data_IF_512949686925
#
_entry.id   IF_512949686925
#
_cell.length_a   1.000
_cell.length_b   1.000
_cell.length_c   1.000
_cell.angle_alpha   90.00
_cell.angle_beta   90.00
_cell.angle_gamma   90.00
#
_symmetry.space_group_name_H-M   'P 1'
#
loop_
_entity.id
_entity.type
_entity.pdbx_description
1 polymer ?
#
# COMPACT_ATOMS: atom_id res chain seq x y z
N UNK A 1 -27.39 21.24 9.96
CA UNK A 1 -26.59 21.16 10.62
C UNK A 1 -25.45 22.29 10.40
N UNK A 2 -24.80 22.77 11.45
CA UNK A 2 -24.03 23.75 11.64
C UNK A 2 -22.44 23.37 10.78
N UNK A 3 -22.03 23.75 9.63
CA UNK A 3 -20.94 23.26 9.41
C UNK A 3 -19.44 23.35 10.32
N UNK A 4 -19.02 21.92 10.53
CA UNK A 4 -17.72 22.44 11.55
C UNK A 4 -16.69 23.27 11.21
N UNK A 5 -16.49 23.80 11.96
CA UNK A 5 -15.03 25.23 12.33
C UNK A 5 -14.01 24.53 12.08
N UNK A 6 -13.54 24.30 10.99
CA UNK A 6 -12.30 23.99 10.49
C UNK A 6 -11.03 25.45 11.35
N UNK A 7 -9.71 25.29 11.70
CA UNK A 7 -8.98 25.98 11.15
C UNK A 7 -8.62 26.25 10.02
N UNK A 8 -9.42 27.76 9.33
CA UNK A 8 -9.31 27.67 8.00
C UNK A 8 -7.79 28.01 7.10
N UNK A 9 -7.86 27.00 6.29
CA UNK A 9 -6.84 26.09 5.82
C UNK A 9 -6.17 27.21 4.32
N UNK A 10 -7.05 27.59 3.79
CA UNK A 10 -7.29 28.59 2.55
C UNK A 10 -6.19 29.22 2.60
N UNK A 11 -5.69 29.39 0.96
CA UNK A 11 -4.71 29.98 1.01
C UNK A 11 -5.20 31.59 0.98
N UNK A 12 -5.77 32.08 1.50
CA UNK A 12 -6.55 33.16 2.04
C UNK A 12 -5.48 34.81 2.05
N UNK A 13 -4.38 34.18 1.73
CA UNK A 13 -3.52 35.62 1.46
C UNK A 13 -2.98 35.78 -0.05
N UNK A 14 -3.61 36.79 -0.77
CA UNK A 14 -3.44 37.10 -2.37
C UNK A 14 -1.52 37.06 -1.98
N UNK A 15 -0.64 37.41 -1.09
CA UNK A 15 0.27 37.59 -1.29
C UNK A 15 1.27 36.28 -0.87
N UNK A 16 0.45 35.73 -0.17
CA UNK A 16 0.74 33.81 0.26
C UNK A 16 0.55 33.11 -0.74
N UNK A 17 -1.05 33.55 -1.52
CA UNK A 17 -0.46 32.37 -2.29
C UNK A 17 0.46 32.53 -4.08
N UNK A 18 0.51 34.06 -4.11
CA UNK A 18 1.43 34.61 -4.95
C UNK A 18 2.82 34.21 -4.88
N UNK A 19 3.45 34.23 -3.66
CA UNK A 19 4.56 33.31 -3.06
C UNK A 19 4.86 31.92 -3.44
N UNK A 20 3.87 30.94 -3.19
CA UNK A 20 3.69 29.62 -3.53
C UNK A 20 3.93 29.47 -5.12
N UNK A 21 3.09 30.38 -5.97
CA UNK A 21 3.05 30.41 -7.09
C UNK A 21 4.31 30.45 -7.88
N UNK A 22 5.44 31.14 -6.98
CA UNK A 22 6.71 31.77 -7.80
C UNK A 22 7.14 30.28 -7.46
N UNK A 23 7.37 30.00 -6.17
CA UNK A 23 8.49 29.31 -5.31
C UNK A 23 8.06 27.55 -5.64
N UNK A 24 7.15 26.74 -5.76
CA UNK A 24 6.50 25.84 -6.08
C UNK A 24 6.06 25.67 -7.81
N UNK A 25 7.18 25.23 -8.93
CA UNK A 25 6.92 25.46 -10.22
C UNK A 25 5.64 24.48 -10.54
N UNK A 26 4.79 24.58 -12.00
CA UNK A 26 3.65 24.32 -12.20
C UNK A 26 4.47 22.44 -12.49
N UNK A 27 5.00 21.99 -12.71
CA UNK A 27 5.60 20.66 -13.45
C UNK A 27 6.15 20.17 -11.38
N UNK A 28 6.07 20.38 -10.48
CA UNK A 28 6.24 20.01 -9.26
C UNK A 28 5.43 18.89 -9.21
N UNK A 29 5.89 17.43 -8.53
CA UNK A 29 4.86 16.58 -7.97
C UNK A 29 3.94 16.95 -7.59
N UNK A 30 3.92 17.25 -6.32
CA UNK A 30 3.07 17.69 -5.54
C UNK A 30 1.91 18.48 -6.02
N UNK A 31 2.28 19.64 -7.13
CA UNK A 31 1.48 19.98 -7.86
C UNK A 31 0.42 19.31 -8.81
N UNK A 32 1.23 18.48 -9.64
CA UNK A 32 0.00 17.45 -10.25
C UNK A 32 -0.32 16.53 -9.25
N UNK A 33 -0.08 16.11 -8.21
CA UNK A 33 -0.94 14.99 -7.16
C UNK A 33 -2.01 16.03 -6.90
N UNK A 34 -1.84 17.34 -6.21
CA UNK A 34 -3.15 18.34 -5.76
C UNK A 34 -3.90 18.12 -6.74
N UNK A 35 -3.32 18.36 -8.26
CA UNK A 35 -4.44 18.57 -9.27
C UNK A 35 -5.12 17.51 -9.80
N UNK A 36 -4.79 15.97 -9.37
CA UNK A 36 -5.19 14.74 -9.89
C UNK A 36 -6.36 14.09 -8.43
N UNK A 37 -6.63 14.36 -7.49
CA UNK A 37 -7.58 14.22 -6.41
C UNK A 37 -8.32 15.67 -5.73
N UNK A 38 -9.25 15.07 -5.66
CA UNK A 38 -10.27 15.96 -4.82
C UNK A 38 -10.36 15.74 -3.40
N UNK A 39 -9.60 16.82 -2.74
CA UNK A 39 -9.56 16.93 -1.26
C UNK A 39 -10.80 17.34 -0.55
N UNK A 40 -11.77 18.01 -1.39
CA UNK A 40 -12.98 18.68 -0.76
C UNK A 40 -13.50 17.38 -0.51
N UNK A 41 -13.77 16.44 -1.43
CA UNK A 41 -14.17 15.18 -1.00
C UNK A 41 -13.86 14.31 -0.10
N UNK A 42 -12.87 14.05 0.34
CA UNK A 42 -11.79 14.00 1.32
C UNK A 42 -12.61 14.35 2.75
N UNK A 43 -12.56 15.67 2.85
CA UNK A 43 -12.75 17.19 3.39
C UNK A 43 -14.30 16.38 4.46
N UNK A 44 -15.24 16.27 3.05
CA UNK A 44 -16.36 15.77 3.41
C UNK A 44 -16.63 14.05 4.16
N UNK A 45 -16.08 13.41 3.44
CA UNK A 45 -15.86 12.19 4.06
C UNK A 45 -15.55 11.66 5.39
N UNK A 46 -14.17 12.34 5.65
CA UNK A 46 -13.67 12.28 6.91
C UNK A 46 -13.97 13.00 8.19
N UNK A 47 -15.07 14.02 7.68
CA UNK A 47 -15.80 15.00 8.21
C UNK A 47 -16.90 13.84 9.51
N UNK A 48 -17.12 13.17 8.97
CA UNK A 48 -18.30 12.04 9.29
C UNK A 48 -17.23 11.45 10.56
N UNK A 49 -16.21 11.26 10.76
CA UNK A 49 -15.20 10.64 11.66
C UNK A 49 -15.24 11.33 13.05
N UNK A 50 -15.66 12.31 13.10
CA UNK A 50 -15.60 13.60 14.36
C UNK A 50 -17.12 13.57 15.05
N UNK A 51 -16.77 13.78 16.37
CA UNK A 51 -17.57 13.93 17.65
C UNK A 51 -17.76 15.08 17.76
N UNK A 52 -19.36 15.60 17.28
CA UNK A 52 -19.95 17.08 18.12
C UNK A 52 -19.98 17.89 16.56
N UNK A 53 -20.62 18.99 16.90
CA UNK A 53 -20.59 20.11 16.19
C UNK A 53 -19.86 20.93 16.20
N UNK A 54 -18.25 20.95 17.25
CA UNK A 54 -17.54 22.13 17.06
C UNK A 54 -18.26 23.34 17.68
N UNK A 55 -18.83 23.48 18.48
CA UNK A 55 -19.84 24.63 19.15
C UNK A 55 -18.75 24.93 20.26
N UNK A 56 -17.92 24.31 20.71
CA UNK A 56 -17.01 24.70 21.69
C UNK A 56 -15.58 24.11 21.66
N UNK A 57 -14.53 25.21 21.89
CA UNK A 57 -13.18 24.34 22.11
C UNK A 57 -12.41 25.36 20.82
N UNK A 58 -10.95 25.05 20.94
CA UNK A 58 -10.11 25.46 19.32
C UNK A 58 -11.16 24.04 18.23
N UNK A 59 -10.79 25.53 17.14
CA UNK A 59 -11.15 24.64 15.95
C UNK A 59 -10.17 23.72 15.61
N UNK A 60 -10.73 22.49 15.36
CA UNK A 60 -9.79 21.30 15.00
C UNK A 60 -9.39 21.69 13.46
N UNK A 61 -8.39 20.86 13.15
CA UNK A 61 -7.86 21.25 11.71
C UNK A 61 -8.52 19.84 10.72
N UNK A 62 -8.83 20.51 9.57
CA UNK A 62 -9.79 19.99 7.95
C UNK A 62 -9.12 18.66 8.12
N UNK A 63 -10.03 17.78 8.28
CA UNK A 63 -9.44 16.16 7.92
C UNK A 63 -8.88 15.92 6.52
N UNK A 64 -8.95 16.75 5.38
CA UNK A 64 -8.21 16.33 4.32
C UNK A 64 -6.46 17.12 4.50
N UNK A 65 -6.61 18.12 5.33
CA UNK A 65 -5.38 18.82 5.23
C UNK A 65 -4.34 17.99 6.14
N UNK A 66 -5.04 17.19 7.19
CA UNK A 66 -4.17 16.35 8.37
C UNK A 66 -4.01 14.85 7.43
N UNK A 67 -4.69 14.32 6.64
CA UNK A 67 -5.22 13.46 5.42
C UNK A 67 -3.78 13.14 4.56
N UNK A 68 -3.48 14.99 4.21
CA UNK A 68 -2.12 15.31 3.22
C UNK A 68 -0.93 15.07 4.00
N UNK A 69 -1.11 15.38 5.47
CA UNK A 69 0.09 15.70 6.08
C UNK A 69 0.35 14.12 6.28
N UNK A 70 -0.31 13.26 6.38
CA UNK A 70 0.07 11.41 6.70
C UNK A 70 0.66 11.11 4.89
N UNK A 71 -0.36 11.48 4.26
CA UNK A 71 0.28 11.15 2.84
C UNK A 71 1.81 11.52 2.38
N UNK A 72 2.37 12.99 3.30
CA UNK A 72 3.51 13.30 3.22
C UNK A 72 4.30 13.00 4.21
N UNK A 73 4.36 12.04 5.08
CA UNK A 73 5.07 11.26 5.69
C UNK A 73 5.35 9.99 5.17
N UNK A 74 4.12 9.17 4.65
CA UNK A 74 4.23 7.64 3.77
C UNK A 74 5.34 7.84 2.24
N UNK A 75 4.84 9.38 2.03
CA UNK A 75 5.60 9.87 0.62
C UNK A 75 7.27 9.84 0.60
N UNK A 76 7.45 10.54 1.55
CA UNK A 76 8.89 11.01 2.70
C UNK A 76 9.50 9.57 3.40
N UNK A 77 8.87 8.91 3.52
CA UNK A 77 9.31 8.00 4.82
C UNK A 77 9.69 8.82 6.20
N UNK A 78 8.72 9.57 6.71
CA UNK A 78 8.95 10.35 7.49
C UNK A 78 8.10 9.86 8.73
N UNK A 79 8.69 9.63 9.99
CA UNK A 79 8.05 9.55 11.22
C UNK A 79 6.90 10.70 11.55
N UNK A 80 6.23 10.88 12.32
CA UNK A 80 5.11 11.97 13.04
C UNK A 80 6.01 13.18 13.15
N UNK A 81 7.05 13.09 13.58
CA UNK A 81 7.61 14.21 14.42
C UNK A 81 9.09 14.64 13.10
N UNK A 82 9.07 13.51 12.14
CA UNK A 82 10.18 14.26 11.55
C UNK A 82 8.77 15.61 10.01
N UNK A 83 8.10 14.38 10.18
CA UNK A 83 6.57 15.03 9.26
C UNK A 83 6.28 17.07 9.84
N UNK A 84 5.96 16.93 10.92
CA UNK A 84 5.78 18.19 11.71
C UNK A 84 7.30 19.00 11.53
N UNK A 85 8.00 18.93 11.40
CA UNK A 85 9.11 19.61 11.40
C UNK A 85 9.45 19.87 9.67
N UNK A 86 9.61 18.82 9.01
CA UNK A 86 9.49 18.75 7.18
C UNK A 86 8.00 20.17 6.78
N UNK A 87 7.24 19.69 7.24
CA UNK A 87 5.71 20.64 6.93
C UNK A 87 6.37 22.18 7.26
N UNK A 88 7.22 22.28 8.17
CA UNK A 88 7.32 23.61 8.82
C UNK A 88 8.64 24.17 7.65
N UNK A 89 9.47 23.56 7.52
CA UNK A 89 10.89 23.52 6.61
C UNK A 89 10.43 23.77 5.11
N UNK A 90 9.70 22.97 4.84
CA UNK A 90 9.54 22.59 3.42
C UNK A 90 8.07 23.36 2.69
N UNK A 91 8.55 24.40 1.86
CA UNK A 91 7.72 25.30 1.59
C UNK A 91 6.23 24.50 0.47
N UNK A 92 7.15 23.49 -0.50
CA UNK A 92 5.87 22.95 -1.32
C UNK A 92 5.44 21.93 -1.03
N UNK A 93 5.82 21.20 0.22
CA UNK A 93 4.90 20.33 0.80
C UNK A 93 4.29 20.98 1.87
N UNK A 94 4.17 21.88 2.12
CA UNK A 94 3.40 23.05 3.32
C UNK A 94 2.34 23.66 2.74
N UNK A 95 2.88 24.07 1.04
CA UNK A 95 1.66 23.86 -0.15
C UNK A 95 0.54 23.12 -0.35
N UNK A 96 1.41 21.32 -0.49
CA UNK A 96 0.24 20.61 -0.95
C UNK A 96 -0.26 20.36 -0.13
N UNK A 97 0.13 20.58 1.51
CA UNK A 97 -1.31 20.27 2.84
C UNK A 97 -2.37 21.35 2.80
N UNK A 98 -1.91 22.67 2.38
CA UNK A 98 -2.66 23.64 2.07
C UNK A 98 -2.38 24.53 4.12
N UNK A 99 -1.31 24.63 4.04
CA UNK A 99 -0.95 25.65 4.75
C UNK A 99 -0.95 26.84 4.64
N UNK A 100 -1.29 27.80 5.40
CA UNK A 100 -0.48 29.51 4.68
C UNK A 100 0.85 29.45 5.04
N UNK A 101 1.85 30.48 4.43
CA UNK A 101 2.92 30.50 3.97
C UNK A 101 3.72 30.67 5.56
N UNK A 102 2.79 31.36 6.47
CA UNK A 102 2.97 32.23 7.97
C UNK A 102 2.65 30.79 8.84
N UNK A 103 1.76 29.88 8.60
CA UNK A 103 0.66 28.73 9.42
C UNK A 103 1.75 27.80 9.61
N UNK A 104 1.87 27.30 11.47
CA UNK A 104 2.47 26.45 11.65
C UNK A 104 1.59 24.64 11.25
N UNK A 105 2.84 23.62 11.16
CA UNK A 105 2.13 22.50 10.79
C UNK A 105 1.47 21.77 11.95
N UNK A 106 0.45 20.90 11.89
CA UNK A 106 0.15 20.52 13.12
C UNK A 106 1.29 19.68 13.98
N UNK A 107 0.69 20.02 15.05
CA UNK A 107 1.81 19.18 15.86
C UNK A 107 2.43 17.68 15.62
N UNK A 108 2.91 17.06 15.84
CA UNK A 108 3.16 15.08 15.34
C UNK A 108 2.20 14.30 16.43
N UNK A 109 1.92 14.83 17.32
CA UNK A 109 0.99 14.23 18.45
C UNK A 109 -0.79 14.31 17.92
N UNK A 110 -1.03 15.63 16.81
CA UNK A 110 -2.44 15.81 16.39
C UNK A 110 -2.46 15.01 15.33
N UNK A 111 -1.17 14.17 14.60
CA UNK A 111 -0.87 13.25 13.61
C UNK A 111 -1.27 12.16 14.20
N UNK A 112 -0.60 11.84 15.04
CA UNK A 112 -0.99 10.52 15.85
C UNK A 112 -2.59 10.16 15.93
N UNK A 113 -2.92 11.35 16.93
CA UNK A 113 -4.37 10.75 17.31
C UNK A 113 -5.29 11.15 16.23
N UNK A 114 -4.89 11.67 15.16
CA UNK A 114 -5.61 11.42 13.31
C UNK A 114 -5.63 10.12 13.22
N UNK A 115 -4.73 9.45 13.32
CA UNK A 115 -4.13 8.30 12.61
C UNK A 115 -5.15 7.23 13.46
N UNK A 116 -5.03 7.00 15.05
CA UNK A 116 -6.05 6.26 15.22
C UNK A 116 -7.34 7.10 15.38
N UNK A 117 -7.81 8.09 15.14
CA UNK A 117 -8.94 8.49 14.84
C UNK A 117 -9.72 7.93 13.31
N UNK A 118 -8.89 7.49 12.48
CA UNK A 118 -9.45 6.83 10.89
C UNK A 118 -9.25 5.17 11.37
N UNK A 119 -8.47 4.69 12.34
CA UNK A 119 -8.02 3.29 12.46
C UNK A 119 -9.46 3.02 13.31
N UNK A 120 -9.40 3.52 14.31
CA UNK A 120 -10.70 3.45 15.16
C UNK A 120 -12.14 3.61 14.99
N UNK A 121 -12.18 4.44 13.94
CA UNK A 121 -13.78 5.56 12.99
C UNK A 121 -13.83 4.66 12.01
N UNK A 122 -12.63 4.78 11.56
CA UNK A 122 -12.85 4.49 9.75
C UNK A 122 -12.88 3.16 9.18
N UNK A 123 -12.25 2.21 10.10
CA UNK A 123 -11.53 0.90 10.33
C UNK A 123 -10.95 0.67 9.18
N UNK A 124 -10.89 -1.09 8.75
CA UNK A 124 -10.40 -1.15 7.89
C UNK A 124 -10.71 -1.02 6.33
N UNK A 125 -12.34 -0.66 6.17
CA UNK A 125 -13.25 -0.27 4.99
C UNK A 125 -12.87 0.83 4.68
N UNK A 126 -12.47 1.99 5.65
CA UNK A 126 -12.20 3.36 4.61
C UNK A 126 -10.97 3.44 4.34
N UNK A 127 -10.05 2.44 4.80
CA UNK A 127 -8.88 2.61 4.01
C UNK A 127 -8.78 1.41 2.23
N UNK A 128 -9.69 0.60 2.30
CA UNK A 128 -10.13 -0.33 1.05
C UNK A 128 -10.66 0.90 -0.13
N UNK A 129 -11.42 1.71 0.60
CA UNK A 129 -12.50 2.01 -0.36
C UNK A 129 -11.09 3.63 -0.57
N UNK A 130 -10.44 3.90 0.02
CA UNK A 130 -9.72 4.95 -0.29
C UNK A 130 -8.45 4.85 -1.40
N UNK A 131 -8.18 3.13 -1.30
CA UNK A 131 -7.53 2.76 -2.11
C UNK A 131 -8.00 2.57 -3.59
N UNK A 132 -9.74 2.25 -3.89
CA UNK A 132 -10.23 1.66 -4.74
C UNK A 132 -10.81 2.76 -5.47
N UNK A 133 -10.92 3.80 -4.68
CA UNK A 133 -11.29 5.28 -5.32
C UNK A 133 -9.97 6.06 -6.15
N UNK A 134 -8.98 5.87 -5.51
CA UNK A 134 -7.38 6.19 -6.37
C UNK A 134 -7.37 5.16 -7.71
N UNK A 135 -7.58 4.17 -7.55
CA UNK A 135 -7.78 3.55 -8.85
C UNK A 135 -8.37 3.68 -9.33
N UNK A 136 -10.25 3.91 -8.94
CA UNK A 136 -11.08 4.45 -10.08
C UNK A 136 -10.77 5.82 -10.67
N UNK A 137 -10.06 6.69 -9.80
CA UNK A 137 -9.54 8.13 -10.06
C UNK A 137 -8.62 8.26 -11.51
N UNK A 138 -7.32 7.69 -11.32
CA UNK A 138 -6.86 6.67 -12.36
C UNK A 138 -7.46 6.98 -13.44
N UNK A 139 -8.41 5.56 -13.76
CA UNK A 139 -9.06 5.14 -14.49
C UNK A 139 -9.77 6.05 -15.36
N UNK A 140 -10.60 7.28 -14.38
CA UNK A 140 -11.16 8.53 -15.34
C UNK A 140 -10.64 9.25 -16.14
N UNK A 141 -8.88 9.23 -15.36
CA UNK A 141 -7.96 10.07 -16.12
C UNK A 141 -7.44 9.37 -17.13
N UNK A 142 -7.85 8.46 -17.28
CA UNK A 142 -7.20 7.65 -18.72
C UNK A 142 -6.18 6.20 -18.43
N UNK A 143 -5.94 6.33 -17.43
CA UNK A 143 -4.58 4.92 -17.08
C UNK A 143 -5.18 3.78 -17.08
N UNK A 144 -4.82 3.39 -18.36
CA UNK A 144 -4.96 1.98 -18.70
C UNK A 144 -4.50 0.73 -17.72
N UNK A 145 -5.83 -0.38 -17.62
CA UNK A 145 -5.52 -1.45 -17.24
C UNK A 145 -5.59 -2.53 -18.18
N UNK A 146 -4.50 -3.69 -17.85
CA UNK A 146 -4.15 -4.32 -19.08
C UNK A 146 -4.95 -6.04 -18.21
N UNK A 147 -4.92 -7.02 -18.88
CA UNK A 147 -5.89 -8.26 -18.39
C UNK A 147 -4.81 -9.10 -17.48
N UNK A 148 -3.66 -8.80 -16.88
CA UNK A 148 -3.22 -9.63 -16.03
C UNK A 148 -3.08 -8.71 -14.71
N UNK A 149 -3.26 -10.02 -13.67
CA UNK A 149 -3.27 -9.25 -12.77
C UNK A 149 -1.62 -10.00 -11.80
N UNK A 150 -1.76 -8.98 -10.85
CA UNK A 150 -0.06 -10.56 -9.95
C UNK A 150 -0.73 -10.18 -9.00
N UNK A 151 -0.83 -11.45 -8.10
CA UNK A 151 -0.81 -11.59 -6.82
C UNK A 151 0.63 -11.99 -6.15
N UNK A 152 0.99 -11.38 -4.92
CA UNK A 152 2.03 -11.66 -4.13
C UNK A 152 2.15 -11.16 -2.64
N UNK A 153 3.30 -11.77 -1.94
CA UNK A 153 2.98 -11.27 -0.62
C UNK A 153 4.33 -10.31 -0.27
N UNK A 154 4.68 -9.90 0.84
CA UNK A 154 5.37 -9.27 1.11
C UNK A 154 5.59 -9.07 3.09
N UNK A 155 6.56 -9.23 3.42
CA UNK A 155 7.03 -9.61 4.59
C UNK A 155 7.32 -8.19 5.02
N UNK A 156 7.27 -7.54 6.19
CA UNK A 156 7.92 -6.71 7.41
C UNK A 156 7.91 -7.49 8.56
N UNK A 157 9.03 -6.84 9.33
CA UNK A 157 9.55 -7.12 10.35
C UNK A 157 8.80 -6.47 11.61
N UNK A 158 8.24 -7.06 12.65
CA UNK A 158 7.66 -6.22 14.04
C UNK A 158 8.66 -5.43 14.36
N UNK A 159 8.29 -4.56 14.97
CA UNK A 159 9.00 -3.07 15.61
C UNK A 159 9.01 -3.57 17.13
N UNK A 160 9.27 -4.71 17.41
CA UNK A 160 10.02 -5.23 18.86
C UNK A 160 11.65 -5.73 18.71
N UNK A 161 12.00 -5.97 19.82
CA UNK A 161 13.13 -6.44 19.99
C UNK A 161 13.15 -7.85 20.47
N UNK A 162 13.55 -9.04 19.73
CA UNK A 162 12.59 -10.39 19.31
C UNK A 162 14.05 -11.12 20.40
N UNK A 163 15.16 -10.31 20.74
CA UNK A 163 16.27 -11.11 21.41
C UNK A 163 15.96 -10.87 23.29
N UNK A 164 15.15 -9.58 23.50
CA UNK A 164 14.85 -9.59 24.83
C UNK A 164 12.98 -9.74 24.77
N UNK A 165 12.43 -9.87 24.01
CA UNK A 165 11.19 -10.28 24.29
C UNK A 165 10.46 -11.45 24.65
N UNK A 166 9.50 -11.34 25.44
CA UNK A 166 9.60 -12.55 26.19
C UNK A 166 8.35 -13.93 25.38
N UNK A 167 9.10 -14.66 24.56
CA UNK A 167 7.82 -15.77 23.84
C UNK A 167 6.60 -15.89 24.83
N UNK A 168 6.50 -15.57 25.97
CA UNK A 168 5.27 -16.23 26.82
C UNK A 168 4.84 -14.99 26.89
N UNK A 169 5.00 -13.64 26.51
CA UNK A 169 3.84 -12.77 27.21
C UNK A 169 4.53 -11.66 25.94
N UNK A 170 4.81 -11.62 24.37
CA UNK A 170 5.19 -11.00 23.09
C UNK A 170 4.89 -9.81 23.26
N UNK A 171 5.84 -8.95 23.22
CA UNK A 171 4.86 -7.14 22.84
C UNK A 171 4.17 -6.96 21.59
N UNK A 172 4.78 -7.61 20.77
CA UNK A 172 3.49 -7.76 19.50
C UNK A 172 2.72 -8.88 19.18
N UNK A 173 1.75 -9.34 20.10
CA UNK A 173 1.23 -10.27 20.45
C UNK A 173 0.41 -11.06 18.87
N UNK A 174 0.56 -10.04 18.15
CA UNK A 174 -0.08 -10.39 16.57
C UNK A 174 0.93 -10.86 15.45
N UNK A 175 2.03 -10.52 16.10
CA UNK A 175 3.06 -10.80 14.86
C UNK A 175 3.20 -12.08 15.45
N UNK A 176 4.28 -12.82 14.26
CA UNK A 176 4.41 -13.96 14.56
C UNK A 176 5.66 -14.63 13.58
N UNK A 177 6.27 -15.82 13.86
CA UNK A 177 7.59 -16.13 13.07
C UNK A 177 7.29 -16.52 11.71
N UNK A 178 7.51 -16.26 10.63
CA UNK A 178 7.43 -16.59 9.11
C UNK A 178 8.84 -16.59 8.60
N UNK A 179 8.72 -17.62 7.44
CA UNK A 179 9.77 -18.11 6.86
C UNK A 179 10.22 -16.94 5.47
N UNK A 180 11.33 -16.45 5.44
CA UNK A 180 12.04 -15.33 4.52
C UNK A 180 11.79 -16.02 3.14
N UNK A 181 13.02 -16.46 3.49
CA UNK A 181 13.79 -18.20 2.40
C UNK A 181 14.49 -18.87 2.97
N UNK A 182 14.22 -20.09 2.16
CA UNK A 182 14.86 -20.93 2.19
C UNK A 182 16.04 -21.41 0.93
N UNK A 183 17.38 -21.98 1.32
CA UNK A 183 18.33 -22.26 0.20
C UNK A 183 19.25 -23.07 0.41
N UNK A 184 19.66 -23.95 -0.32
CA UNK A 184 20.56 -25.00 0.02
C UNK A 184 21.84 -24.48 0.15
N UNK A 185 22.72 -24.77 0.43
CA UNK A 185 24.02 -24.46 0.83
C UNK A 185 24.76 -26.17 0.87
N UNK A 186 26.43 -26.05 0.04
CA UNK A 186 27.35 -27.23 0.48
C UNK A 186 27.49 -26.99 1.59
N UNK A 187 27.47 -27.44 2.49
CA UNK A 187 29.07 -27.60 3.35
C UNK A 187 30.26 -28.37 3.29
N UNK A 188 31.38 -28.20 3.74
CA UNK A 188 32.78 -28.18 3.69
C UNK A 188 32.75 -29.76 3.39
N UNK A 189 32.22 -30.80 3.81
CA UNK A 189 31.73 -32.07 3.58
C UNK A 189 31.41 -32.54 2.15
N UNK A 190 30.69 -31.73 1.54
CA UNK A 190 29.89 -31.98 0.16
C UNK A 190 28.76 -32.19 -0.07
N UNK A 191 27.67 -31.85 1.60
CA UNK A 191 26.31 -32.39 1.85
C UNK A 191 25.73 -31.33 1.67
N UNK A 192 24.71 -31.36 0.99
CA UNK A 192 23.55 -30.35 0.74
C UNK A 192 22.72 -30.07 2.16
N UNK A 193 22.79 -28.78 3.03
CA UNK A 193 21.63 -28.66 3.53
C UNK A 193 21.14 -27.29 3.35
N UNK A 194 20.01 -27.65 3.86
CA UNK A 194 18.78 -26.76 3.83
C UNK A 194 18.66 -25.47 4.67
N UNK A 195 19.10 -24.14 4.39
CA UNK A 195 19.22 -23.40 5.33
C UNK A 195 17.98 -22.33 5.11
N UNK A 196 17.32 -21.90 6.10
CA UNK A 196 15.98 -20.84 5.94
C UNK A 196 16.22 -19.75 6.86
N UNK A 197 15.82 -18.62 6.69
CA UNK A 197 16.12 -17.11 6.93
C UNK A 197 14.15 -17.24 7.72
N UNK A 198 14.29 -16.73 8.86
CA UNK A 198 13.22 -16.37 9.80
C UNK A 198 12.96 -14.93 9.76
N UNK A 199 11.84 -14.63 9.89
CA UNK A 199 11.42 -13.15 10.24
C UNK A 199 10.17 -13.29 11.56
N UNK A 200 10.06 -12.33 12.33
CA UNK A 200 9.34 -12.19 13.29
C UNK A 200 8.51 -10.73 12.74
N UNK A 201 7.35 -11.15 12.26
CA UNK A 201 5.80 -9.62 11.81
C UNK A 201 4.89 -10.08 11.21
N UNK A 202 4.89 -9.51 9.89
CA UNK A 202 3.87 -9.34 9.30
C UNK A 202 3.72 -9.72 7.51
N UNK A 203 2.90 -10.58 6.89
CA UNK A 203 2.79 -9.96 5.77
C UNK A 203 1.69 -9.40 4.98
N UNK A 204 2.00 -8.26 3.90
CA UNK A 204 0.90 -7.86 2.76
C UNK A 204 1.20 -8.32 1.42
N UNK A 205 -0.31 -8.99 1.64
CA UNK A 205 -0.63 -9.78 0.33
C UNK A 205 -1.27 -8.55 -0.74
N UNK A 206 -0.74 -8.33 -1.81
CA UNK A 206 -1.24 -7.47 -2.88
C UNK A 206 -1.73 -8.15 -4.34
N UNK A 207 -2.97 -7.44 -4.16
CA UNK A 207 -2.92 -7.69 -6.16
C UNK A 207 -2.83 -6.42 -7.10
N UNK A 208 -1.69 -6.18 -7.89
CA UNK A 208 -1.23 -5.52 -8.67
C UNK A 208 -1.61 -5.59 -10.21
N UNK A 209 -1.91 -4.72 -11.09
CA UNK A 209 -2.12 -4.98 -12.23
C UNK A 209 -1.30 -5.10 -13.39
N UNK A 210 -0.68 -5.68 -13.98
CA UNK A 210 0.74 -5.56 -14.64
C UNK A 210 1.22 -4.85 -15.72
N UNK A 211 0.22 -3.99 -16.36
CA UNK A 211 0.27 -2.82 -17.20
C UNK A 211 0.37 -1.65 -16.46
N UNK A 212 -0.58 -0.87 -15.75
CA UNK A 212 -0.74 0.03 -15.09
C UNK A 212 0.49 0.23 -13.82
N UNK A 213 0.54 -0.83 -13.16
CA UNK A 213 1.36 -1.55 -11.63
C UNK A 213 0.77 -0.09 -10.57
N UNK A 214 -0.50 -0.37 -10.97
CA UNK A 214 -1.26 -0.01 -9.53
C UNK A 214 -1.73 -1.31 -8.90
N UNK A 215 -1.86 -0.97 -7.45
CA UNK A 215 -2.16 -1.84 -6.70
C UNK A 215 -4.10 -1.69 -6.33
N UNK A 216 -4.73 -2.92 -6.94
CA UNK A 216 -5.72 -2.89 -6.86
C UNK A 216 -6.70 -3.14 -5.02
N UNK A 217 -5.39 -4.66 -4.76
CA UNK A 217 -5.82 -5.03 -3.80
C UNK A 217 -4.97 -5.49 -2.40
N UNK A 218 -5.48 -5.17 -1.39
CA UNK A 218 -4.39 -5.52 -0.29
C UNK A 218 -5.06 -6.22 0.82
N UNK A 219 -4.34 -7.61 1.50
CA UNK A 219 -4.45 -7.81 2.64
C UNK A 219 -3.52 -7.99 3.81
N UNK A 220 -3.54 -7.87 5.29
CA UNK A 220 -2.18 -8.35 5.81
C UNK A 220 -2.58 -9.30 6.76
N UNK A 221 -1.99 -10.46 6.74
CA UNK A 221 -1.73 -11.04 8.19
C UNK A 221 -0.30 -11.73 9.01
N UNK A 222 -0.45 -11.87 9.89
CA UNK A 222 0.37 -12.53 10.39
C UNK A 222 1.45 -13.53 9.71
N UNK A 223 2.91 -13.17 9.95
CA UNK A 223 4.14 -13.93 8.98
C UNK A 223 3.90 -15.51 9.32
N UNK A 224 3.43 -16.09 9.91
CA UNK A 224 3.34 -17.40 9.89
C UNK A 224 1.94 -18.18 8.71
N UNK A 225 0.90 -17.11 8.66
CA UNK A 225 -0.28 -17.28 7.80
C UNK A 225 0.27 -17.66 5.82
N UNK A 226 -0.40 -18.74 5.76
CA UNK A 226 -0.17 -19.52 4.16
C UNK A 226 -0.79 -18.70 3.07
N UNK A 227 -0.01 -17.92 1.82
CA UNK A 227 -0.11 -17.07 1.44
C UNK A 227 -1.05 -17.40 0.46
N UNK A 228 -1.73 -18.54 -0.06
CA UNK A 228 -2.78 -18.82 -0.49
C UNK A 228 -4.11 -18.69 -0.26
N UNK A 229 -4.08 -18.54 0.89
CA UNK A 229 -5.78 -18.49 1.85
C UNK A 229 -6.14 -16.99 1.49
N UNK A 230 -4.93 -16.10 1.30
CA UNK A 230 -5.67 -14.66 0.59
C UNK A 230 -5.61 -14.69 -1.03
N UNK A 231 -5.63 -15.89 -1.54
CA UNK A 231 -5.60 -15.16 -3.36
C UNK A 231 -7.37 -15.12 -3.61
N UNK A 232 -8.06 -15.68 -3.23
CA UNK A 232 -9.62 -15.53 -3.54
C UNK A 232 -10.30 -14.45 -3.48
N UNK A 233 -9.78 -13.90 -1.81
CA UNK A 233 -10.29 -13.09 -1.32
C UNK A 233 -9.85 -11.40 -2.26
N UNK A 234 -8.25 -11.21 -2.25
CA UNK A 234 -7.63 -10.36 -3.36
C UNK A 234 -8.87 -10.00 -5.01
N UNK A 235 -8.53 -11.70 -5.43
CA UNK A 235 -9.14 -11.89 -6.68
C UNK A 235 -11.00 -10.99 -6.87
N UNK A 236 -11.60 -11.65 -5.63
CA UNK A 236 -12.48 -10.71 -5.48
C UNK A 236 -12.82 -9.19 -5.04
N UNK A 237 -11.71 -8.92 -4.62
CA UNK A 237 -11.58 -7.05 -4.43
C UNK A 237 -11.51 -6.57 -6.21
N UNK A 238 -10.67 -7.40 -6.97
CA UNK A 238 -10.13 -7.25 -8.38
C UNK A 238 -11.71 -6.79 -9.08
N UNK A 239 -12.52 -8.02 -8.78
CA UNK A 239 -13.61 -7.96 -9.74
C UNK A 239 -14.72 -6.93 -9.23
N UNK A 240 -14.71 -6.85 -7.66
CA UNK A 240 -15.63 -5.71 -7.41
C UNK A 240 -15.63 -4.12 -8.12
N UNK A 241 -13.92 -4.17 -8.71
CA UNK A 241 -13.99 -2.71 -9.11
C UNK A 241 -13.49 -2.40 -10.98
N UNK A 242 -14.63 -4.06 -10.96
CA UNK A 242 -14.93 -4.14 -12.62
C UNK A 242 -13.21 -3.79 -13.66
N UNK A 243 -12.47 -4.20 -13.07
CA UNK A 243 -11.06 -4.26 -13.88
C UNK A 243 -11.25 -5.40 -14.89
N UNK A 244 -10.76 -4.71 -16.04
CA UNK A 244 -10.40 -6.09 -17.33
C UNK A 244 -9.68 -6.90 -17.08
N UNK A 245 -9.46 -7.95 -15.79
CA UNK A 245 -8.51 -8.68 -15.14
C UNK A 245 -9.21 -10.10 -16.25
N UNK A 246 -8.01 -10.73 -17.06
CA UNK A 246 -8.29 -12.31 -17.73
C UNK A 246 -7.96 -12.95 -16.74
N UNK A 247 -6.25 -13.01 -16.53
CA UNK A 247 -5.37 -13.86 -15.99
C UNK A 247 -5.03 -12.95 -14.81
N UNK A 248 -4.89 -14.22 -13.59
CA UNK A 248 -4.18 -13.77 -12.34
C UNK A 248 -3.16 -14.87 -12.81
N UNK A 249 -1.81 -14.23 -12.16
CA UNK A 249 -0.26 -14.58 -12.06
C UNK A 249 0.20 -14.75 -10.62
N UNK A 250 1.10 -15.99 -9.85
CA UNK A 250 1.32 -15.62 -8.09
C UNK A 250 2.15 -16.79 -9.04
N UNK A 251 2.73 -16.80 -7.61
CA UNK A 251 4.00 -17.56 -7.86
C UNK A 251 3.41 -19.01 -6.60
N UNK A 252 4.85 -19.93 -6.51
CA UNK A 252 4.23 -21.40 -6.31
C UNK A 252 3.75 -21.11 -5.02
N UNK A 253 3.50 -20.65 -4.19
CA UNK A 253 2.81 -20.22 -2.26
C UNK A 253 1.66 -20.45 -2.89
N UNK A 254 0.82 -19.72 -3.85
CA UNK A 254 -0.62 -19.84 -4.33
C UNK A 254 -1.16 -21.05 -5.18
N UNK A 255 0.19 -21.95 -5.37
CA UNK A 255 -0.25 -23.09 -6.19
C UNK A 255 -1.32 -24.25 -4.94
N UNK A 256 -2.42 -24.02 -5.29
CA UNK A 256 -3.51 -24.45 -4.78
C UNK A 256 -4.66 -24.90 -5.35
N UNK A 257 -5.16 -26.34 -5.17
CA UNK A 257 -6.62 -27.19 -6.06
C UNK A 257 -7.55 -25.65 -6.40
N UNK A 258 -7.90 -25.31 -4.82
CA UNK A 258 -8.74 -24.18 -4.77
C UNK A 258 -8.87 -23.04 -5.39
N UNK A 259 -7.82 -23.04 -5.05
CA UNK A 259 -7.43 -21.15 -6.42
C UNK A 259 -7.29 -21.33 -7.83
N UNK A 260 -6.69 -22.64 -8.50
CA UNK A 260 -6.81 -22.47 -9.50
C UNK A 260 -8.66 -23.33 -9.93
N UNK A 261 -9.04 -23.51 -9.04
CA UNK A 261 -10.55 -23.94 -9.47
C UNK A 261 -11.75 -22.85 -9.70
N UNK A 262 -10.69 -21.79 -8.28
CA UNK A 262 -11.73 -20.79 -8.32
C UNK A 262 -12.06 -19.80 -9.54
N UNK A 263 -10.50 -19.94 -10.29
CA UNK A 263 -10.72 -19.08 -11.58
C UNK A 263 -10.97 -19.44 -12.46
N UNK A 264 -11.07 -21.11 -12.62
CA UNK A 264 -12.00 -21.61 -13.57
C UNK A 264 -13.04 -21.42 -13.64
N UNK A 265 -13.94 -21.41 -12.38
CA UNK A 265 -15.25 -20.88 -11.86
C UNK A 265 -15.67 -20.04 -12.42
N UNK A 266 -15.18 -18.62 -12.27
CA UNK A 266 -14.69 -17.34 -12.28
C UNK A 266 -14.83 -17.06 -13.98
N UNK A 267 -14.25 -17.96 -14.92
CA UNK A 267 -14.17 -17.77 -16.37
C UNK A 267 -12.92 -17.17 -16.65
N UNK A 268 -11.80 -17.32 -15.65
CA UNK A 268 -10.81 -16.54 -15.52
C UNK A 268 -9.63 -17.33 -15.63
N UNK A 269 -8.18 -17.05 -16.48
CA UNK A 269 -7.00 -17.84 -16.28
C UNK A 269 -5.89 -17.93 -14.91
N UNK A 270 -5.52 -19.27 -14.83
CA UNK A 270 -4.29 -19.14 -13.99
C UNK A 270 -3.33 -19.48 -14.53
N UNK A 271 -2.29 -18.21 -14.03
CA UNK A 271 -1.00 -18.30 -14.35
C UNK A 271 -0.05 -18.47 -12.92
N UNK A 272 -0.89 -19.25 -12.13
CA UNK A 272 0.09 -19.43 -10.75
C UNK A 272 0.77 -20.37 -11.01
N UNK A 273 1.99 -19.98 -10.56
CA UNK A 273 3.22 -21.05 -11.19
C UNK A 273 3.11 -22.58 -10.38
N UNK A 274 3.04 -23.45 -10.93
CA UNK A 274 2.82 -24.82 -10.52
C UNK A 274 4.10 -25.04 -9.54
N UNK A 275 3.39 -26.26 -8.35
CA UNK A 275 4.48 -27.06 -7.96
C UNK A 275 5.62 -28.24 -8.42
N UNK A 276 6.68 -28.48 -8.48
CA UNK A 276 7.08 -29.17 -9.23
C UNK A 276 6.45 -31.25 -9.00
N UNK A 277 5.84 -30.82 -8.12
CA UNK A 277 5.09 -32.84 -7.88
C UNK A 277 3.84 -32.55 -8.78
N UNK A 278 3.11 -31.27 -8.97
CA UNK A 278 1.99 -30.99 -9.78
C UNK A 278 2.44 -32.09 -11.24
N UNK A 279 3.27 -31.97 -12.12
CA UNK A 279 3.62 -32.45 -13.30
C UNK A 279 4.35 -33.68 -13.13
N UNK A 280 4.85 -33.96 -12.07
CA UNK A 280 5.44 -35.47 -11.77
C UNK A 280 4.41 -36.45 -11.40
N UNK A 281 3.41 -36.23 -10.58
CA UNK A 281 2.74 -37.05 -10.32
C UNK A 281 2.17 -37.95 -11.23
N UNK A 282 1.43 -39.24 -11.03
CA UNK A 282 0.35 -40.13 -12.41
C UNK A 282 -0.86 -39.37 -11.02
N UNK A 283 -1.21 -38.18 -11.31
CA UNK A 283 -2.57 -37.93 -11.12
C UNK A 283 -3.92 -37.85 -12.25
N UNK A 284 -4.89 -37.90 -12.10
CA UNK A 284 -5.56 -37.84 -13.42
C UNK A 284 -5.70 -36.46 -13.93
N UNK A 285 -5.19 -35.50 -13.32
CA UNK A 285 -5.00 -34.09 -13.65
C UNK A 285 -3.80 -33.61 -14.57
N UNK A 286 -2.97 -34.41 -14.51
CA UNK A 286 -1.25 -34.10 -15.15
C UNK A 286 -1.88 -33.53 -16.52
N UNK A 287 -2.83 -34.47 -17.06
CA UNK A 287 -2.51 -33.44 -18.25
C UNK A 287 -2.93 -32.58 -18.57
N UNK A 288 -4.08 -32.00 -17.61
CA UNK A 288 -5.08 -30.71 -17.51
C UNK A 288 -3.82 -29.51 -17.32
N UNK A 289 -2.50 -29.88 -16.08
CA UNK A 289 -2.01 -29.19 -15.77
C UNK A 289 -0.61 -28.94 -16.86
N UNK A 290 -0.22 -30.03 -17.96
CA UNK A 290 0.75 -29.81 -18.91
C UNK A 290 0.12 -29.04 -19.95
N UNK A 291 -1.51 -29.00 -19.99
CA UNK A 291 -1.69 -28.52 -21.31
C UNK A 291 -2.35 -26.68 -20.86
N UNK A 292 -2.41 -26.34 -19.39
CA UNK A 292 -2.35 -25.02 -19.11
C UNK A 292 -1.63 -24.33 -19.04
N UNK A 293 -0.31 -24.79 -18.65
CA UNK A 293 1.21 -24.54 -19.07
C UNK A 293 1.89 -24.24 -20.24
N UNK A 294 0.82 -24.65 -21.33
CA UNK A 294 1.11 -24.17 -22.62
C UNK A 294 0.43 -23.38 -23.00
N UNK A 295 -0.34 -23.10 -22.68
CA UNK A 295 -1.26 -21.78 -22.87
C UNK A 295 -0.44 -20.42 -22.80
N UNK A 296 -1.24 -19.58 -23.93
CA UNK A 296 -0.09 -17.98 -23.81
C UNK A 296 -0.49 -17.31 -22.68
N UNK A 297 -1.69 -17.18 -22.13
CA UNK A 297 -1.87 -16.35 -20.64
C UNK A 297 -1.19 -17.24 -19.75
N UNK A 298 -0.75 -18.72 -19.62
CA UNK A 298 0.12 -19.00 -18.24
C UNK A 298 1.35 -18.07 -18.50
N UNK A 299 2.58 -18.34 -19.76
CA UNK A 299 3.57 -18.17 -20.42
C UNK A 299 3.33 -16.78 -20.12
N UNK A 300 2.39 -15.80 -20.61
CA UNK A 300 2.22 -14.12 -20.56
C UNK A 300 2.27 -13.46 -18.95
N UNK A 301 1.43 -13.93 -18.33
CA UNK A 301 1.60 -13.91 -16.49
C UNK A 301 2.83 -14.37 -16.13
N UNK A 302 3.36 -15.61 -16.39
CA UNK A 302 4.89 -15.60 -16.00
C UNK A 302 5.27 -15.03 -15.87
N UNK A 303 5.71 -14.61 -17.36
CA UNK A 303 6.91 -13.29 -18.01
C UNK A 303 6.81 -11.98 -17.19
N UNK A 304 5.31 -11.72 -16.97
CA UNK A 304 5.09 -10.17 -16.01
C UNK A 304 5.01 -10.39 -14.65
N UNK A 305 5.27 -11.49 -13.53
CA UNK A 305 5.00 -11.48 -12.21
C UNK A 305 6.46 -10.88 -11.89
N UNK A 306 7.45 -10.40 -12.70
CA UNK A 306 8.41 -9.88 -11.65
C UNK A 306 8.32 -8.72 -11.15
N UNK A 307 7.18 -7.88 -11.96
CA UNK A 307 7.01 -6.30 -12.13
C UNK A 307 6.35 -6.30 -10.67
N UNK A 308 5.39 -6.99 -9.75
CA UNK A 308 5.33 -7.05 -8.33
C UNK A 308 6.54 -7.02 -7.44
N UNK A 309 7.67 -7.42 -7.62
CA UNK A 309 9.06 -8.09 -7.08
C UNK A 309 9.67 -6.59 -7.07
N UNK A 310 10.02 -5.47 -7.84
CA UNK A 310 10.02 -4.23 -8.25
C UNK A 310 9.62 -3.29 -7.74
N UNK A 311 7.80 -3.37 -7.80
CA UNK A 311 6.92 -2.65 -6.54
C UNK A 311 7.35 -2.52 -4.67
N UNK A 312 7.61 -4.37 -4.29
CA UNK A 312 8.07 -4.41 -3.16
C UNK A 312 9.43 -3.74 -2.67
N UNK A 313 9.91 -3.95 -3.60
CA UNK A 313 11.58 -3.18 -3.39
C UNK A 313 11.53 -1.70 -3.01
N UNK A 314 10.46 -0.78 -3.98
CA UNK A 314 10.05 0.31 -3.95
C UNK A 314 9.56 0.75 -2.94
N UNK A 315 8.58 -0.18 -2.16
CA UNK A 315 7.97 -0.25 -0.89
C UNK A 315 8.69 -0.22 0.49
N UNK A 316 9.78 -1.01 0.71
CA UNK A 316 10.64 -1.17 1.49
C UNK A 316 11.85 0.03 1.37
N UNK A 317 12.30 -0.22 0.99
CA UNK A 317 13.29 0.82 0.74
C UNK A 317 13.12 2.62 -0.27
N UNK A 318 11.88 3.01 -0.08
CA UNK A 318 11.74 4.23 -0.48
C UNK A 318 9.80 4.47 0.84
N UNK A 319 9.35 3.41 1.36
CA UNK A 319 8.55 3.81 1.77
C UNK A 319 7.84 2.81 3.72
N UNK A 320 8.77 2.55 3.73
CA UNK A 320 9.33 1.73 4.96
C UNK A 320 8.83 0.83 5.14
N UNK A 321 8.21 0.06 4.10
CA UNK A 321 7.16 -1.17 4.06
C UNK A 321 7.88 -2.27 5.12
N UNK A 322 9.22 -2.07 4.97
CA UNK A 322 10.22 -3.55 5.40
C UNK A 322 10.32 -3.83 7.17
N UNK A 323 9.64 -2.78 7.59
CA UNK A 323 9.71 -2.50 9.06
C UNK A 323 8.02 -1.83 9.94
N UNK A 324 7.64 -2.70 10.61
CA UNK A 324 6.52 -2.26 11.07
C UNK A 324 6.87 -0.69 12.19
N UNK A 325 6.13 0.37 11.53
CA UNK A 325 6.19 1.43 12.29
C UNK A 325 5.68 1.31 13.80
N UNK A 326 4.46 0.78 13.96
CA UNK A 326 3.85 0.42 15.07
C UNK A 326 3.76 -0.42 15.60
N UNK A 327 3.81 -1.05 16.61
CA UNK A 327 3.29 -2.28 17.47
C UNK A 327 1.44 -2.66 17.18
N UNK A 328 1.10 -4.04 16.62
CA UNK A 328 0.00 -4.87 16.47
C UNK A 328 -0.88 -4.40 15.04
N UNK A 329 -1.34 -5.95 14.87
CA UNK A 329 -1.62 -5.84 13.28
C UNK A 329 -2.25 -4.80 12.77
N UNK A 330 -3.98 -4.10 13.45
CA UNK A 330 -4.77 -2.97 12.74
C UNK A 330 -3.90 -1.96 12.66
N UNK A 331 -3.01 -1.52 13.25
CA UNK A 331 -1.65 -0.17 13.11
C UNK A 331 -0.94 -0.83 12.12
N UNK A 332 -0.59 -1.89 11.65
CA UNK A 332 0.10 -2.37 10.68
C UNK A 332 -0.51 -2.25 9.37
N UNK A 333 -1.68 -2.61 9.38
CA UNK A 333 -2.68 -2.60 8.11
C UNK A 333 -2.66 -0.93 7.87
N UNK A 334 -2.63 -0.12 8.60
CA UNK A 334 -3.10 1.02 8.43
C UNK A 334 -1.73 1.86 7.63
N UNK A 335 -0.53 1.19 8.05
CA UNK A 335 0.73 1.67 7.64
C UNK A 335 0.38 0.55 5.41
N UNK A 336 0.58 -0.46 6.01
CA UNK A 336 -0.09 -1.09 4.79
C UNK A 336 -0.32 -0.59 3.68
N UNK A 337 -1.61 -0.01 3.58
CA UNK A 337 -2.92 0.75 2.95
C UNK A 337 -2.28 2.37 2.73
N UNK A 338 -1.63 2.77 3.38
CA UNK A 338 -1.29 4.29 3.31
C UNK A 338 0.23 3.84 2.81
N UNK A 339 1.13 3.15 2.59
CA UNK A 339 1.87 3.08 1.60
C UNK A 339 1.23 2.38 -0.12
N UNK A 340 0.72 1.56 0.19
CA UNK A 340 -0.22 1.05 -1.00
C UNK A 340 -1.08 2.81 -1.95
N UNK A 341 -1.37 3.28 -1.32
CA UNK A 341 -2.17 4.76 -1.37
C UNK A 341 -0.84 5.70 -2.12
N UNK A 342 -0.07 5.80 -1.36
CA UNK A 342 1.17 6.63 -1.85
C UNK A 342 2.10 5.87 -3.05
N UNK A 343 1.92 5.00 -3.08
CA UNK A 343 2.63 4.32 -4.30
C UNK A 343 1.69 3.96 -5.52
N UNK A 344 0.50 4.29 -5.33
CA UNK A 344 -0.32 4.50 -6.08
C UNK A 344 -0.85 5.38 -6.88
N UNK A 345 -0.46 6.90 -6.25
CA UNK A 345 -0.72 8.39 -6.21
C UNK A 345 0.51 8.16 -7.20
N UNK A 346 1.93 7.86 -6.67
CA UNK A 346 2.98 8.14 -7.58
C UNK A 346 2.71 7.74 -9.11
N UNK A 347 2.38 6.53 -9.01
CA UNK A 347 2.34 5.57 -10.19
C UNK A 347 0.84 6.91 -11.10
N UNK A 348 0.32 7.16 -10.63
CA UNK A 348 -0.59 7.66 -11.29
C UNK A 348 -0.54 9.43 -11.64
N UNK A 349 0.50 10.28 -11.13
CA UNK A 349 0.76 11.73 -11.51
C UNK A 349 1.79 10.69 -12.29
N UNK A 350 2.86 9.77 -12.47
CA UNK A 350 3.35 9.42 -13.79
C UNK A 350 3.23 9.03 -14.83
N UNK A 351 1.91 8.37 -14.84
CA UNK A 351 1.17 7.51 -16.04
C UNK A 351 0.87 8.80 -16.88
N UNK A 352 -0.51 10.09 -15.78
CA UNK A 352 -0.69 11.12 -16.56
C UNK A 352 0.19 12.04 -16.74
N UNK A 353 0.70 12.37 -16.52
CA UNK A 353 2.04 13.69 -16.34
C UNK A 353 3.53 13.46 -16.95
N UNK A 354 3.78 12.23 -16.63
CA UNK A 354 5.28 11.87 -16.94
C UNK A 354 5.69 12.18 -15.67
N UNK A 355 5.76 13.01 -14.69
CA UNK A 355 6.39 13.53 -13.37
C UNK A 355 6.80 12.61 -12.87
N UNK A 356 8.00 11.94 -12.62
CA UNK A 356 8.83 11.15 -11.58
C UNK A 356 9.01 11.80 -10.25
N UNK A 357 8.42 11.02 -9.06
CA UNK A 357 8.74 11.45 -7.59
C UNK A 357 10.21 11.33 -7.32
N UNK A 358 11.01 12.21 -7.22
CA UNK A 358 12.18 11.80 -6.89
C UNK A 358 12.21 12.51 -5.45
N UNK A 359 12.51 11.25 -4.19
CA UNK A 359 12.44 11.58 -2.88
C UNK A 359 13.97 12.31 -3.07
N UNK A 360 14.26 13.38 -2.56
CA UNK A 360 15.29 13.38 -1.89
C UNK A 360 16.16 12.23 -0.74
N UNK A 361 16.94 12.10 -0.75
CA UNK A 361 17.63 11.43 -0.15
C UNK A 361 18.12 11.91 1.21
N UNK A 362 17.23 12.32 2.08
CA UNK A 362 17.64 12.62 3.64
C UNK A 362 18.65 11.22 4.22
N UNK A 363 19.13 11.44 4.27
CA UNK A 363 20.52 10.27 5.05
C UNK A 363 19.79 9.58 6.07
N UNK A 364 19.31 8.68 5.97
CA UNK A 364 19.43 8.15 7.46
C UNK A 364 20.40 8.04 8.54
#
# INVERSE_FOLDING_TARGET
MGNPRYIQTDHQSFYGDYLYDQIVPENHFLRKLNALVDWSYYTKKLTKLYKGEGLAGRPAYDPALLLRSLLISFLYDLSERQTEAYLNENLPAKWFVGLAIDQKAPDHSTLSVYRERLRKRGKLKLFEEMLAEIVETARQQGVRFGAIQIIDSVHSEANVNTEKDDPDDPEDADAKWGVKHSYKVKTPEGKEERRTNYFYGYKTHVSMNAQSHMITGLEVSSGNVWDGKHFTSLVEKDMKQGLPVETYAADRGYDDGNNHYYLSYKGLHSAIILKDNRLKKKDGNKELWQEMVRTEEYQQGRRERYKIERKFGEAKMRHGLGRCRYIGMEKYEVQAYLTAIVLNLKRMVKLISGIEFNCPVYGR
#
